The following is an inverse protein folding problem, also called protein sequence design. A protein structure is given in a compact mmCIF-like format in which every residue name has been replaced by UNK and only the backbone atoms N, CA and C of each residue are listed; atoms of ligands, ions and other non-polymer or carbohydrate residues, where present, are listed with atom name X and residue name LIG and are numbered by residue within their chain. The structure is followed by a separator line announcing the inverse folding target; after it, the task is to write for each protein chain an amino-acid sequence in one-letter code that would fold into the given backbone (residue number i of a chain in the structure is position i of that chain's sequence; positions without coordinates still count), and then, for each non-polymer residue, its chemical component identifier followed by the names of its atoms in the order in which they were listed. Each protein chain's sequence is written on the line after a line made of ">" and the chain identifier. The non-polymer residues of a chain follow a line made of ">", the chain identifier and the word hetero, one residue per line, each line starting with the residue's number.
data_IF_481668361836
#
_entry.id   IF_481668361836
#
_cell.length_a   1.000
_cell.length_b   1.000
_cell.length_c   1.000
_cell.angle_alpha   90.00
_cell.angle_beta   90.00
_cell.angle_gamma   90.00
#
_symmetry.space_group_name_H-M   'P 1'
#
loop_
_entity.id
_entity.type
_entity.pdbx_description
1 polymer ?
#
# COMPACT_ATOMS: atom_id res chain seq x y z
N UNK A 1 -6.83 -23.38 8.31
CA UNK A 1 -6.28 -24.25 7.56
C UNK A 1 -4.60 -22.89 6.32
N UNK A 2 -3.91 -23.71 5.90
CA UNK A 2 -3.25 -22.70 4.40
C UNK A 2 -4.13 -22.81 3.52
N UNK A 3 -5.23 -23.37 2.94
CA UNK A 3 -6.29 -23.24 1.90
C UNK A 3 -6.91 -22.34 1.97
N UNK A 4 -7.80 -22.10 3.61
CA UNK A 4 -8.48 -21.14 3.71
C UNK A 4 -7.62 -19.45 4.08
N UNK A 5 -6.62 -19.35 4.12
CA UNK A 5 -5.75 -18.19 4.10
C UNK A 5 -5.03 -17.74 2.48
N UNK A 6 -5.19 -18.76 2.23
CA UNK A 6 -4.58 -18.67 0.22
C UNK A 6 -5.98 -18.13 -0.56
N UNK A 7 -6.95 -18.44 0.29
CA UNK A 7 -8.26 -18.10 -0.63
C UNK A 7 -8.95 -16.67 -0.36
N UNK A 8 -8.34 -16.57 1.64
CA UNK A 8 -8.70 -15.05 1.85
C UNK A 8 -8.15 -13.98 1.10
N UNK A 9 -6.61 -14.35 0.81
CA UNK A 9 -5.73 -13.69 -0.50
C UNK A 9 -5.90 -13.41 -1.12
N UNK A 10 -6.15 -14.26 -2.06
CA UNK A 10 -6.81 -14.05 -3.50
C UNK A 10 -8.01 -13.08 -3.57
N UNK A 11 -8.85 -13.52 -2.87
CA UNK A 11 -10.90 -12.81 -2.76
C UNK A 11 -9.87 -11.23 -2.75
N UNK A 12 -9.25 -11.09 -1.37
CA UNK A 12 -8.82 -9.73 -0.61
C UNK A 12 -8.12 -9.04 -1.94
N UNK A 13 -6.86 -9.63 -2.87
CA UNK A 13 -5.79 -9.15 -3.94
C UNK A 13 -7.10 -8.67 -5.02
N UNK A 14 -8.35 -9.60 -5.05
CA UNK A 14 -9.10 -8.94 -6.15
C UNK A 14 -9.77 -7.94 -6.14
N UNK A 15 -10.42 -8.20 -4.72
CA UNK A 15 -11.11 -6.91 -4.29
C UNK A 15 -10.40 -5.43 -4.30
N UNK A 16 -9.60 -5.72 -3.94
CA UNK A 16 -8.45 -4.43 -3.78
C UNK A 16 -8.19 -4.00 -5.10
N UNK A 17 -7.65 -4.65 -6.26
CA UNK A 17 -7.38 -4.98 -7.83
C UNK A 17 -8.71 -4.04 -8.43
N UNK A 18 -9.96 -4.32 -8.29
CA UNK A 18 -10.86 -4.42 -8.48
C UNK A 18 -11.59 -2.45 -7.69
N UNK A 19 -10.94 -2.05 -6.89
CA UNK A 19 -11.16 -1.22 -6.09
C UNK A 19 -10.19 0.03 -6.93
N UNK A 20 -9.08 -0.35 -6.90
CA UNK A 20 -8.23 0.53 -7.97
C UNK A 20 -8.45 0.79 -9.27
N UNK A 21 -8.77 0.12 -9.70
CA UNK A 21 -9.40 0.41 -11.09
C UNK A 21 -10.63 0.99 -11.18
N UNK A 22 -11.57 1.13 -10.60
CA UNK A 22 -12.57 1.82 -10.42
C UNK A 22 -12.42 3.24 -9.94
N UNK A 23 -11.56 3.66 -8.79
CA UNK A 23 -10.69 4.31 -8.20
C UNK A 23 -10.38 5.41 -9.19
N UNK A 24 -9.07 4.77 -10.05
CA UNK A 24 -8.22 5.55 -10.62
C UNK A 24 -8.22 4.80 -12.37
N UNK A 25 -8.99 4.32 -12.73
CA UNK A 25 -8.99 3.63 -14.44
C UNK A 25 -8.06 3.51 -14.63
N UNK A 26 -7.29 4.15 -15.54
CA UNK A 26 -6.09 4.42 -16.30
C UNK A 26 -4.78 4.07 -15.20
N UNK A 27 -4.66 5.11 -14.20
CA UNK A 27 -3.79 4.78 -13.15
C UNK A 27 -3.85 3.43 -12.58
N UNK A 28 -5.77 2.90 -12.42
CA UNK A 28 -5.95 2.17 -11.64
C UNK A 28 -5.35 0.74 -12.47
N UNK A 29 -4.62 0.96 -13.71
CA UNK A 29 -4.45 -0.07 -14.30
C UNK A 29 -2.70 -0.39 -14.38
N UNK A 30 -2.30 1.16 -14.30
CA UNK A 30 -0.73 0.55 -13.74
C UNK A 30 -0.73 0.07 -12.62
N UNK A 31 -1.31 0.67 -11.14
CA UNK A 31 -1.37 -0.16 -10.52
C UNK A 31 -1.33 -1.57 -10.40
N UNK A 32 -2.25 -2.42 -11.30
CA UNK A 32 -2.73 -3.70 -11.19
C UNK A 32 -1.78 -4.40 -11.70
N UNK A 33 -0.77 -3.80 -12.78
CA UNK A 33 0.60 -4.21 -13.47
C UNK A 33 1.62 -4.49 -12.58
N UNK A 34 1.76 -3.25 -11.86
CA UNK A 34 2.80 -3.38 -10.80
C UNK A 34 2.18 -3.93 -9.51
N UNK A 35 1.26 -4.37 -9.28
CA UNK A 35 0.77 -5.19 -8.32
C UNK A 35 1.02 -7.00 -8.82
N UNK A 36 0.89 -7.09 -9.66
CA UNK A 36 0.92 -8.58 -10.27
C UNK A 36 2.49 -8.43 -10.11
N UNK A 37 3.20 -7.57 -11.29
CA UNK A 37 4.92 -7.77 -11.09
C UNK A 37 5.16 -7.86 -9.48
N UNK A 38 4.74 -7.43 -8.96
CA UNK A 38 4.84 -7.14 -6.92
C UNK A 38 4.97 -8.75 -6.53
N UNK A 39 3.80 -9.16 -7.40
CA UNK A 39 3.55 -10.74 -6.18
C UNK A 39 4.28 -11.73 -7.24
N UNK A 40 5.00 -11.35 -8.44
CA UNK A 40 5.51 -12.32 -9.37
C UNK A 40 7.04 -12.50 -8.63
N UNK A 41 7.44 -11.20 -8.45
CA UNK A 41 8.97 -11.15 -7.98
C UNK A 41 9.38 -11.17 -6.25
N UNK A 42 7.94 -11.22 -5.99
CA UNK A 42 7.67 -11.52 -4.23
C UNK A 42 8.13 -13.16 -4.38
N UNK A 43 7.02 -13.87 -5.04
CA UNK A 43 7.24 -15.19 -4.91
C UNK A 43 8.12 -15.88 -5.66
N UNK A 44 8.82 -15.49 -6.38
CA UNK A 44 9.97 -15.56 -7.18
C UNK A 44 11.26 -15.89 -6.35
N UNK A 45 10.99 -14.86 -5.77
CA UNK A 45 12.47 -14.49 -4.40
C UNK A 45 12.17 -15.35 -3.30
N UNK A 46 11.08 -15.88 -2.90
CA UNK A 46 11.17 -16.80 -2.17
C UNK A 46 10.95 -18.08 -2.28
N UNK A 47 10.44 -18.32 -3.76
CA UNK A 47 11.22 -19.66 -4.08
C UNK A 47 12.59 -19.69 -4.03
N UNK A 48 13.30 -18.93 -4.82
CA UNK A 48 14.69 -19.21 -4.84
C UNK A 48 15.42 -19.31 -3.58
N UNK A 49 14.89 -18.73 -2.26
CA UNK A 49 15.42 -18.99 -1.04
C UNK A 49 14.80 -20.04 -0.23
N UNK A 50 14.15 -20.88 -1.18
CA UNK A 50 13.67 -22.10 -0.60
C UNK A 50 12.92 -21.89 0.40
N UNK A 51 12.55 -20.70 1.09
CA UNK A 51 11.56 -20.19 2.11
C UNK A 51 10.16 -21.10 2.55
N UNK A 52 10.17 -21.88 3.30
CA UNK A 52 9.07 -22.47 3.45
C UNK A 52 7.78 -21.14 4.06
N UNK A 53 6.72 -21.83 3.13
CA UNK A 53 5.42 -20.63 3.33
C UNK A 53 4.90 -21.20 4.80
N UNK A 54 5.09 -20.53 5.81
CA UNK A 54 4.50 -20.66 7.18
C UNK A 54 3.24 -20.29 7.49
N UNK A 55 2.31 -19.85 7.83
CA UNK A 55 1.59 -19.57 7.95
C UNK A 55 1.08 -17.51 8.02
N UNK A 56 2.59 -17.62 9.66
CA UNK A 56 2.98 -16.13 9.48
C UNK A 56 3.45 -15.39 7.77
N UNK A 57 4.59 -16.56 7.44
CA UNK A 57 4.87 -15.94 5.75
C UNK A 57 3.84 -15.62 5.18
N UNK A 58 2.71 -16.28 5.20
CA UNK A 58 1.69 -15.86 4.35
C UNK A 58 0.92 -14.53 4.54
N UNK A 59 0.46 -14.44 5.82
CA UNK A 59 0.35 -12.78 6.51
C UNK A 59 1.54 -12.15 6.06
N UNK A 60 2.61 -12.27 6.41
CA UNK A 60 3.79 -11.62 5.52
C UNK A 60 3.20 -10.85 4.09
N UNK A 61 3.00 -11.72 2.97
CA UNK A 61 2.60 -11.68 1.50
C UNK A 61 1.29 -10.72 2.01
N UNK A 62 0.28 -10.95 2.22
CA UNK A 62 -0.94 -10.02 2.58
C UNK A 62 -0.75 -8.93 2.72
N UNK A 63 -0.15 -8.55 3.84
CA UNK A 63 0.70 -7.56 4.47
C UNK A 63 1.09 -6.57 3.24
N UNK A 64 1.60 -7.15 2.58
CA UNK A 64 2.68 -6.39 1.71
C UNK A 64 2.27 -6.00 0.40
N UNK A 65 0.88 -6.97 0.21
CA UNK A 65 -0.01 -6.55 -0.83
C UNK A 65 -0.78 -5.35 -0.63
N UNK A 66 -1.29 -5.01 1.09
CA UNK A 66 -1.95 -4.19 1.07
C UNK A 66 -0.94 -2.47 0.83
N UNK A 67 0.21 -3.04 1.33
CA UNK A 67 1.50 -1.59 1.17
C UNK A 67 1.52 -1.43 0.11
N UNK A 68 1.53 -2.51 -0.82
CA UNK A 68 1.83 -1.90 -2.44
C UNK A 68 0.93 -0.74 -3.06
N UNK A 69 -0.52 -1.57 -2.81
CA UNK A 69 -1.56 -0.98 -2.89
C UNK A 69 -1.85 1.09 -2.42
N UNK A 70 -1.28 0.94 -1.11
CA UNK A 70 -1.49 2.01 -0.47
C UNK A 70 -0.03 3.11 -1.23
N UNK A 71 1.32 2.35 -0.82
CA UNK A 71 2.20 3.01 -1.84
C UNK A 71 1.36 3.87 -3.41
N UNK A 72 1.13 2.95 -4.55
CA UNK A 72 0.28 3.34 -5.46
C UNK A 72 -0.77 4.52 -5.63
N UNK A 73 -1.97 4.29 -4.19
CA UNK A 73 -2.85 5.53 -4.21
C UNK A 73 -2.02 6.46 -4.18
N UNK A 74 -1.33 6.93 -2.85
CA UNK A 74 -0.51 7.62 -2.39
C UNK A 74 0.29 8.62 -3.69
N UNK A 75 1.03 7.66 -4.48
CA UNK A 75 1.94 8.71 -5.93
C UNK A 75 0.55 9.08 -6.03
N UNK A 76 -0.81 8.29 -6.62
CA UNK A 76 -1.99 9.10 -7.78
C UNK A 76 -2.41 10.43 -6.92
N UNK A 77 -2.73 9.87 -5.96
CA UNK A 77 -2.92 11.14 -4.67
C UNK A 77 -2.21 12.40 -4.71
N UNK A 78 -0.78 12.39 -5.20
CA UNK A 78 -0.07 13.90 -5.23
C UNK A 78 -0.11 13.61 -6.39
N UNK A 79 0.09 12.92 -7.65
CA UNK A 79 -0.33 13.34 -8.98
C UNK A 79 -1.17 14.25 -8.72
N UNK A 80 -2.58 13.90 -8.59
CA UNK A 80 -3.77 14.52 -9.05
C UNK A 80 -3.73 16.03 -7.72
N UNK A 81 -2.85 16.18 -7.14
CA UNK A 81 -3.26 17.07 -6.24
C UNK A 81 -1.88 18.28 -7.13
N UNK A 82 -0.77 18.37 -7.88
CA UNK A 82 -0.20 18.89 -8.71
C UNK A 82 -1.02 18.86 -10.17
N UNK A 83 -1.80 17.88 -10.62
CA UNK A 83 -3.01 18.27 -12.00
C UNK A 83 -3.75 19.01 -11.50
N UNK A 84 -4.36 19.20 -10.61
CA UNK A 84 -5.21 20.83 -9.23
C UNK A 84 -4.62 22.11 -9.42
N UNK A 85 -3.57 21.63 -9.16
CA UNK A 85 -2.37 22.68 -9.17
C UNK A 85 -2.23 23.71 -10.30
N UNK A 86 -2.67 22.93 -11.64
CA UNK A 86 -2.40 23.67 -12.48
C UNK A 86 -1.03 22.84 -13.59
N UNK A 87 -0.76 21.80 -13.01
CA UNK A 87 0.77 21.32 -13.82
C UNK A 87 0.61 20.67 -15.07
N UNK A 88 1.42 20.75 -16.25
CA UNK A 88 1.34 19.81 -17.03
C UNK A 88 0.93 18.09 -16.51
N UNK A 89 0.64 17.49 -17.55
CA UNK A 89 0.67 15.77 -17.12
C UNK A 89 1.89 15.14 -16.45
N UNK A 90 3.47 15.79 -17.56
CA UNK A 90 3.95 15.80 -17.34
C UNK A 90 4.66 15.96 -16.09
N UNK A 91 4.31 17.43 -15.52
CA UNK A 91 4.85 17.84 -14.47
C UNK A 91 4.23 17.32 -13.49
N UNK A 92 3.13 17.75 -13.34
CA UNK A 92 2.24 16.55 -12.33
C UNK A 92 3.13 14.97 -12.03
N UNK A 93 3.10 14.65 -13.02
CA UNK A 93 3.91 12.83 -13.03
C UNK A 93 4.55 13.59 -11.74
N UNK A 94 5.79 14.52 -12.43
CA UNK A 94 7.25 14.60 -11.62
C UNK A 94 7.56 14.74 -10.32
N UNK A 95 6.41 15.60 -10.34
CA UNK A 95 6.54 16.15 -8.94
C UNK A 95 5.55 15.62 -7.90
N UNK A 96 4.21 14.33 -8.49
CA UNK A 96 3.64 13.65 -7.26
C UNK A 96 4.79 12.89 -7.12
N UNK A 97 5.74 12.11 -8.24
CA UNK A 97 6.70 10.74 -7.67
C UNK A 97 7.52 11.53 -6.72
N UNK A 98 8.34 12.43 -6.62
CA UNK A 98 8.86 13.06 -5.90
C UNK A 98 8.51 13.38 -4.83
N UNK A 99 6.99 14.35 -4.46
CA UNK A 99 6.54 14.44 -3.12
C UNK A 99 6.50 12.88 -2.54
N UNK A 100 5.70 12.06 -3.47
CA UNK A 100 5.59 10.55 -2.77
C UNK A 100 6.88 9.78 -2.27
N UNK A 101 7.79 10.20 -2.93
CA UNK A 101 8.79 9.11 -2.51
C UNK A 101 9.41 9.16 -1.03
N UNK A 102 9.32 10.50 -0.42
CA UNK A 102 10.12 10.57 0.88
C UNK A 102 8.70 9.90 2.00
N UNK A 103 7.57 10.17 1.66
CA UNK A 103 6.69 9.76 2.27
C UNK A 103 6.51 8.17 2.38
N UNK A 104 6.90 7.37 1.07
CA UNK A 104 6.72 5.83 1.03
C UNK A 104 8.34 5.49 1.64
N UNK A 105 9.34 6.53 1.18
CA UNK A 105 10.62 5.62 1.76
C UNK A 105 10.72 5.80 3.51
N UNK A 106 10.20 7.03 4.30
CA UNK A 106 10.17 7.09 5.45
C UNK A 106 8.94 6.04 6.37
N UNK A 107 7.75 5.50 5.67
CA UNK A 107 6.91 4.67 5.82
C UNK A 107 7.61 3.31 5.97
N UNK A 108 7.93 3.07 5.14
CA UNK A 108 8.21 1.50 5.17
C UNK A 108 9.89 1.34 5.50
N UNK A 109 10.71 2.67 5.93
CA UNK A 109 11.77 2.00 6.54
C UNK A 109 11.65 1.48 8.20
N UNK A 110 10.49 1.96 8.67
CA UNK A 110 9.62 1.90 10.12
C UNK A 110 9.54 0.48 10.12
N UNK A 111 9.06 0.08 8.86
CA UNK A 111 8.26 -1.36 9.28
C UNK A 111 9.54 -1.90 8.63
N UNK A 112 10.52 -1.98 7.76
CA UNK A 112 12.05 -2.63 7.45
C UNK A 112 12.58 -2.79 8.50
N UNK A 113 13.35 -1.98 9.50
CA UNK A 113 13.62 -2.09 10.88
C UNK A 113 13.29 -3.17 11.33
N UNK A 114 11.73 -2.73 11.56
CA UNK A 114 10.94 -3.77 12.63
C UNK A 114 11.19 -5.49 12.12
N UNK A 115 10.80 -5.34 10.65
CA UNK A 115 11.19 -6.50 10.04
C UNK A 115 12.50 -7.37 10.15
N UNK A 116 13.87 -6.32 10.12
CA UNK A 116 15.03 -7.06 10.06
C UNK A 116 15.41 -7.93 11.78
N UNK A 117 14.79 -6.59 12.93
CA UNK A 117 14.83 -7.40 13.86
C UNK A 117 14.11 -8.39 13.81
N UNK A 118 12.57 -8.58 13.36
CA UNK A 118 12.14 -10.39 13.35
C UNK A 118 13.36 -11.38 13.22
N UNK A 119 13.98 -10.66 12.18
CA UNK A 119 14.86 -11.72 11.14
C UNK A 119 15.94 -12.48 12.54
N UNK A 120 16.31 -11.14 12.98
CA UNK A 120 17.73 -11.71 13.97
C UNK A 120 17.25 -12.41 15.20
N UNK A 121 16.05 -11.84 15.57
CA UNK A 121 15.78 -12.52 17.07
C UNK A 121 14.73 -12.96 17.50
N UNK A 122 13.86 -13.53 15.66
CA UNK A 122 12.78 -14.15 15.67
C UNK A 122 13.55 -15.70 15.35
N UNK A 123 12.09 -16.82 16.14
CA UNK A 123 13.03 -17.84 15.71
C UNK A 123 12.16 -18.82 14.73
N UNK A 124 12.14 -20.03 14.25
CA UNK A 124 11.16 -20.79 13.20
C UNK A 124 9.89 -19.87 12.45
N UNK A 125 8.78 -19.42 12.63
CA UNK A 125 7.76 -19.15 12.13
C UNK A 125 7.99 -17.15 11.97
N UNK A 126 8.31 -16.77 13.42
CA UNK A 126 8.53 -15.49 13.00
C UNK A 126 9.60 -14.85 12.32
N UNK A 127 10.44 -15.66 12.22
CA UNK A 127 11.82 -15.26 11.31
C UNK A 127 11.65 -15.75 10.01
N UNK A 128 10.50 -16.55 9.80
CA UNK A 128 10.04 -16.37 8.33
C UNK A 128 8.98 -15.16 8.05
N UNK A 129 8.41 -14.76 8.81
CA UNK A 129 7.53 -14.10 8.43
C UNK A 129 8.69 -12.48 8.10
N UNK A 130 9.57 -12.60 9.23
CA UNK A 130 10.23 -11.44 8.82
C UNK A 130 10.77 -11.74 7.79
N UNK A 131 11.30 -12.00 6.86
CA UNK A 131 11.89 -12.51 6.00
C UNK A 131 11.38 -12.42 4.72
N UNK A 132 9.94 -12.92 4.75
CA UNK A 132 8.81 -12.46 3.79
C UNK A 132 8.50 -11.00 3.96
N UNK A 133 8.41 -10.28 4.83
CA UNK A 133 8.27 -8.95 4.99
C UNK A 133 9.48 -7.96 4.53
N UNK A 134 10.49 -8.17 4.54
CA UNK A 134 11.50 -7.81 4.27
C UNK A 134 11.76 -7.56 3.16
N UNK A 135 11.62 -8.54 1.92
CA UNK A 135 11.52 -8.97 0.67
C UNK A 135 10.46 -8.33 0.23
N UNK A 136 9.13 -8.34 0.66
CA UNK A 136 8.08 -7.90 -0.04
C UNK A 136 8.02 -6.23 0.00
N UNK A 137 8.30 -5.88 0.96
CA UNK A 137 9.03 -4.20 1.22
C UNK A 137 9.83 -3.72 0.28
N UNK A 138 10.83 -3.73 -0.06
CA UNK A 138 12.26 -3.72 -0.90
C UNK A 138 11.23 -3.96 -2.13
N UNK A 139 10.77 -5.13 -2.83
CA UNK A 139 10.36 -5.42 -4.26
C UNK A 139 8.43 -4.28 -3.89
N UNK A 140 8.10 -3.59 -2.90
CA UNK A 140 7.08 -3.07 -2.98
C UNK A 140 7.75 -1.60 -3.45
N UNK A 141 8.65 -1.13 -2.83
CA UNK A 141 9.21 -0.18 -3.04
C UNK A 141 9.80 -0.15 -4.44
N UNK A 142 10.08 -0.87 -4.80
CA UNK A 142 11.01 -0.92 -6.40
C UNK A 142 10.11 -0.70 -7.57
N UNK A 143 8.77 -1.50 -7.25
CA UNK A 143 7.23 -1.37 -8.17
C UNK A 143 7.23 -0.54 -8.16
N UNK A 144 6.68 0.36 -6.65
CA UNK A 144 5.71 1.49 -6.82
C UNK A 144 6.50 2.51 -7.60
N UNK A 145 7.94 2.84 -7.09
CA UNK A 145 8.29 4.05 -7.38
C UNK A 145 9.56 3.80 -8.71
N UNK A 146 9.90 2.95 -9.12
CA UNK A 146 10.39 2.88 -10.51
C UNK A 146 10.00 2.27 -11.34
N UNK A 147 9.30 1.12 -11.36
CA UNK A 147 8.07 0.51 -12.26
C UNK A 147 7.20 0.97 -12.66
N UNK A 148 6.61 1.33 -11.91
CA UNK A 148 5.21 2.35 -12.23
C UNK A 148 5.25 3.90 -12.70
N UNK A 149 6.38 4.42 -12.50
CA UNK A 149 6.98 5.70 -12.92
C UNK A 149 7.41 5.47 -14.54
N UNK A 150 8.14 4.06 -14.42
CA UNK A 150 8.63 3.91 -16.16
C UNK A 150 7.62 3.59 -17.46
N UNK A 151 6.35 3.33 -16.64
CA UNK A 151 5.24 2.71 -17.66
C UNK A 151 4.65 4.26 -17.61
N UNK A 152 4.88 5.05 -16.59
CA UNK A 152 3.66 6.19 -16.84
C UNK A 152 4.70 6.92 -17.94
N UNK A 153 6.17 6.94 -17.84
CA UNK A 153 7.29 7.44 -18.80
C UNK A 153 6.86 6.86 -20.00
N UNK A 154 6.97 6.13 -20.01
CA UNK A 154 6.66 5.20 -21.90
C UNK A 154 5.40 5.35 -22.23
N UNK A 155 4.13 5.43 -21.51
CA UNK A 155 2.91 6.10 -21.93
C UNK A 155 2.75 7.44 -22.61
N UNK A 156 3.52 8.19 -21.70
CA UNK A 156 3.81 9.73 -22.24
C UNK A 156 4.36 9.49 -23.78
N UNK A 157 5.93 8.86 -23.49
CA UNK A 157 6.34 8.69 -24.75
C UNK A 157 5.82 8.89 -26.01
N UNK A 158 4.97 7.76 -25.42
CA UNK A 158 3.97 7.14 -26.96
C UNK A 158 2.78 8.26 -27.32
N UNK A 159 2.54 9.27 -26.71
CA UNK A 159 1.16 9.78 -26.53
C UNK A 159 0.19 9.21 -26.25
N UNK A 160 -0.28 8.01 -25.43
CA UNK A 160 -0.76 7.34 -25.08
C UNK A 160 -2.03 7.85 -24.38
N UNK A 161 -1.24 8.40 -22.88
CA UNK A 161 -1.64 9.36 -22.09
C UNK A 161 -1.60 11.04 -22.32
N UNK A 162 -2.76 11.14 -23.10
CA UNK A 162 -3.74 12.89 -23.14
C UNK A 162 -4.29 13.25 -21.43
N UNK A 163 -4.35 12.52 -20.58
CA UNK A 163 -5.45 12.66 -19.39
C UNK A 163 -5.40 11.60 -18.25
N UNK A 164 -5.37 12.05 -17.30
CA UNK A 164 -5.40 11.10 -16.22
C UNK A 164 -6.78 11.38 -15.67
N UNK A 165 -8.46 10.54 -16.06
CA UNK A 165 -9.27 10.50 -15.51
C UNK A 165 -8.94 9.96 -13.94
N UNK A 166 -9.18 10.91 -12.49
CA UNK A 166 -9.40 10.21 -11.69
C UNK A 166 -10.77 10.17 -10.81
N UNK A 167 -11.75 9.16 -10.53
CA UNK A 167 -12.78 9.83 -9.86
C UNK A 167 -12.73 10.70 -8.30
N UNK A 168 -13.19 11.35 -8.28
CA UNK A 168 -13.24 12.50 -7.32
C UNK A 168 -14.40 11.69 -5.82
N UNK A 169 -13.96 10.86 -5.32
CA UNK A 169 -15.05 10.74 -4.30
C UNK A 169 -15.60 11.58 -3.50
N UNK A 170 -14.43 12.33 -3.13
CA UNK A 170 -14.09 13.22 -1.88
C UNK A 170 -13.90 14.52 -2.36
N UNK A 171 -14.58 14.86 -3.53
CA UNK A 171 -14.57 16.59 -3.85
C UNK A 171 -14.70 17.41 -3.04
N UNK A 172 -14.19 18.89 -2.94
CA UNK A 172 -13.76 20.10 -2.29
C UNK A 172 -15.06 19.76 -1.07
N UNK A 173 -14.96 18.62 0.07
CA UNK A 173 -16.63 18.85 1.38
C UNK A 173 -15.66 19.51 2.10
N UNK A 174 -16.04 20.94 2.20
CA UNK A 174 -15.87 21.64 3.33
C UNK A 174 -16.59 21.31 4.80
N UNK A 175 -16.14 20.03 5.05
CA UNK A 175 -16.54 19.54 6.52
C UNK A 175 -15.43 20.14 7.33
N UNK A 176 -15.98 20.71 8.41
CA UNK A 176 -15.72 20.97 9.63
C UNK A 176 -15.77 20.11 10.99
N UNK A 177 -14.33 19.91 10.27
CA UNK A 177 -13.68 18.34 11.31
C UNK A 177 -13.64 19.15 12.81
N UNK A 178 -13.41 20.31 13.22
CA UNK A 178 -13.11 20.44 14.24
C UNK A 178 -13.76 20.77 15.18
N UNK A 179 -15.37 21.09 14.42
CA UNK A 179 -16.86 21.10 15.24
C UNK A 179 -16.92 20.07 15.78
N UNK A 180 -16.33 18.55 15.07
CA UNK A 180 -16.49 16.94 15.54
C UNK A 180 -15.90 16.49 16.97
N UNK A 181 -14.40 17.43 17.01
CA UNK A 181 -13.53 17.02 17.74
C UNK A 181 -13.88 16.63 19.21
N UNK A 182 -14.55 17.71 20.05
CA UNK A 182 -14.77 17.54 21.07
C UNK A 182 -15.67 16.04 21.42
N UNK A 183 -16.81 16.33 20.42
CA UNK A 183 -17.70 14.67 20.32
C UNK A 183 -16.58 13.55 20.74
N UNK A 184 -15.89 13.59 19.35
CA UNK A 184 -15.08 12.05 19.24
C UNK A 184 -13.50 12.15 20.04
N UNK A 185 -13.72 12.90 20.73
CA UNK A 185 -12.35 12.93 21.92
C UNK A 185 -13.59 12.25 23.08
N UNK A 186 -14.82 12.55 23.33
CA UNK A 186 -15.53 12.11 24.55
C UNK A 186 -16.10 10.72 24.50
N UNK A 187 -16.44 10.68 23.14
CA UNK A 187 -16.54 8.94 22.69
C UNK A 187 -15.15 8.28 22.92
N UNK A 188 -14.36 8.40 22.07
CA UNK A 188 -13.01 7.69 22.47
C UNK A 188 -12.63 7.68 23.86
N UNK A 189 -12.78 8.53 24.89
CA UNK A 189 -12.44 8.27 26.48
C UNK A 189 -13.28 7.25 27.31
N UNK A 190 -14.66 7.26 26.66
CA UNK A 190 -15.89 6.59 26.60
C UNK A 190 -15.63 4.99 26.87
N UNK A 191 -14.92 4.87 25.07
CA UNK A 191 -14.44 3.57 24.91
C UNK A 191 -13.00 3.06 25.47
N UNK A 192 -12.64 3.54 25.72
CA UNK A 192 -11.21 3.37 26.66
C UNK A 192 -11.87 2.82 28.01
N UNK A 193 -12.47 3.57 28.97
CA UNK A 193 -12.50 3.28 30.35
C UNK A 193 -14.09 2.47 30.78
N UNK A 194 -14.63 2.07 29.32
CA UNK A 194 -15.59 0.86 28.59
C UNK A 194 -14.94 -0.07 28.85
N UNK A 195 -13.50 -0.06 27.75
CA UNK A 195 -12.79 -1.59 27.58
C UNK A 195 -11.63 -1.68 28.24
N UNK A 196 -11.26 -0.42 29.26
CA UNK A 196 -10.11 -1.21 30.41
C UNK A 196 -11.34 -2.09 31.76
N UNK A 197 -12.50 -1.76 32.40
CA UNK A 197 -13.54 -1.87 32.83
C UNK A 197 -13.42 -3.04 32.87
N UNK A 198 -14.35 -3.93 31.69
CA UNK A 198 -14.44 -4.98 30.63
C UNK A 198 -13.15 -6.09 30.84
N UNK A 199 -12.00 -5.24 30.84
CA UNK A 199 -10.22 -5.98 30.77
C UNK A 199 -9.95 -6.01 32.75
N UNK A 200 -10.64 -5.28 33.03
CA UNK A 200 -10.35 -5.88 34.79
C UNK A 200 -11.61 -5.97 35.41
N UNK A 201 -12.84 -6.53 35.42
CA UNK A 201 -13.86 -6.82 35.98
C UNK A 201 -14.11 -8.22 35.65
N UNK A 202 -13.34 -8.79 34.31
CA UNK A 202 -13.50 -10.29 33.62
C UNK A 202 -12.12 -11.16 33.68
#
# INVERSE_FOLDING_TARGET
>A
SIRSGIKASIIGTVAVAALMLVYSLLAGLVANVALILNILVLVGFMGYLQSTLTLPGLAGIVLTIGMAVDANVLIFERIREELEAGKSLRGALHAGYNKAFGTIFDSNLTTLISSVILIYMGTGSVKGFGVTLTIGLLVNMFTALVITRLIFDFLLAKNLLKSLPMLQFFGKTKVNFLRWALPAFIASWVLIVVGLSYGILG
#
